data_IF_828271101664
#
_entry.id   IF_828271101664
#
_cell.length_a   1.000
_cell.length_b   1.000
_cell.length_c   1.000
_cell.angle_alpha   90.00
_cell.angle_beta   90.00
_cell.angle_gamma   90.00
#
_symmetry.space_group_name_H-M   'P 1'
#
loop_
_entity.id
_entity.type
_entity.pdbx_description
1 polymer ?
#
# COMPACT_ATOMS: atom_id res chain seq x y z
N UNK A 1 -11.51 25.82 9.33
CA UNK A 1 -11.00 23.95 9.46
C UNK A 1 -10.07 22.75 8.36
N UNK A 2 -9.90 24.04 7.35
CA UNK A 2 -8.94 22.94 6.33
C UNK A 2 -7.72 21.98 6.35
N UNK A 3 -7.16 21.96 7.59
CA UNK A 3 -6.33 21.09 7.84
C UNK A 3 -6.73 19.74 8.07
N UNK A 4 -7.97 19.44 8.47
CA UNK A 4 -8.58 17.92 8.92
C UNK A 4 -8.98 17.21 8.04
N UNK A 5 -9.41 17.64 7.02
CA UNK A 5 -10.05 17.08 5.87
C UNK A 5 -9.28 16.69 4.71
N UNK A 6 -8.02 17.07 4.82
CA UNK A 6 -6.72 17.10 4.12
C UNK A 6 -6.24 15.83 4.47
N UNK A 7 -5.88 15.90 6.15
CA UNK A 7 -5.41 14.78 6.88
C UNK A 7 -6.29 13.53 6.63
N UNK A 8 -7.62 13.62 7.02
CA UNK A 8 -8.40 12.66 6.95
C UNK A 8 -8.60 12.01 5.10
N UNK A 9 -8.39 12.89 4.20
CA UNK A 9 -8.18 11.62 2.68
C UNK A 9 -6.97 10.94 2.77
N UNK A 10 -6.16 11.91 2.96
CA UNK A 10 -4.12 11.01 3.05
C UNK A 10 -4.64 9.85 4.18
N UNK A 11 -5.38 9.75 5.27
CA UNK A 11 -5.62 8.73 6.00
C UNK A 11 -6.31 7.26 4.78
N UNK A 12 -7.38 7.94 4.72
CA UNK A 12 -8.28 6.76 3.58
C UNK A 12 -7.65 6.25 2.77
N UNK A 13 -6.50 7.34 1.88
CA UNK A 13 -5.89 6.82 0.95
C UNK A 13 -4.83 5.86 1.43
N UNK A 14 -4.26 6.27 2.90
CA UNK A 14 -3.33 5.50 2.82
C UNK A 14 -3.75 4.46 3.95
N UNK A 15 -4.79 3.84 4.18
CA UNK A 15 -5.61 2.63 4.03
C UNK A 15 -6.26 1.86 3.26
N UNK A 16 -6.67 2.33 2.13
CA UNK A 16 -7.49 2.12 1.23
C UNK A 16 -6.83 1.51 -0.15
N UNK A 17 -5.75 2.75 -0.81
CA UNK A 17 -5.00 2.86 -1.68
C UNK A 17 -3.99 1.65 -2.25
N UNK A 18 -3.61 1.11 -1.17
CA UNK A 18 -2.31 -0.55 -0.91
C UNK A 18 -3.50 -1.49 -1.34
N UNK A 19 -4.75 -1.28 -1.14
CA UNK A 19 -5.67 -2.55 -1.38
C UNK A 19 -6.01 -2.31 -2.75
N UNK A 20 -7.34 -1.13 -3.46
CA UNK A 20 -7.46 -0.71 -4.59
C UNK A 20 -6.49 -1.31 -5.40
N UNK A 21 -5.36 -0.55 -5.54
CA UNK A 21 -4.14 -0.74 -6.70
C UNK A 21 -4.08 -2.80 -7.12
N UNK A 22 -4.02 -3.42 -6.06
CA UNK A 22 -3.36 -4.90 -6.03
C UNK A 22 -5.04 -5.56 -6.82
N UNK A 23 -6.20 -5.19 -5.55
CA UNK A 23 -7.40 -5.51 -6.29
C UNK A 23 -7.50 -5.83 -7.83
N UNK A 24 -7.80 -4.67 -8.13
CA UNK A 24 -8.01 -4.07 -10.11
C UNK A 24 -6.77 -4.86 -10.81
N UNK A 25 -5.48 -5.13 -10.10
CA UNK A 25 -4.60 -5.80 -10.80
C UNK A 25 -4.83 -7.21 -10.85
N UNK A 26 -5.41 -7.80 -10.50
CA UNK A 26 -5.76 -8.93 -9.32
C UNK A 26 -7.33 -9.72 -10.70
N UNK A 27 -8.09 -8.37 -11.28
CA UNK A 27 -9.06 -8.71 -11.90
C UNK A 27 -8.40 -8.90 -13.41
N UNK A 28 -7.25 -8.32 -13.61
CA UNK A 28 -6.79 -7.96 -14.98
C UNK A 28 -5.48 -9.30 -15.23
N UNK A 29 -5.25 -9.68 -14.49
CA UNK A 29 -3.97 -10.91 -13.98
C UNK A 29 -3.37 -11.30 -13.42
N UNK A 30 -3.38 -12.69 -13.02
CA UNK A 30 -3.06 -13.30 -11.81
C UNK A 30 -1.61 -12.87 -11.08
N UNK A 31 -0.42 -11.52 -11.88
CA UNK A 31 0.20 -11.04 -11.31
C UNK A 31 -0.06 -9.92 -9.76
N UNK A 32 -1.41 -9.58 -9.94
CA UNK A 32 -2.31 -8.88 -9.04
C UNK A 32 -2.18 -9.76 -7.31
N UNK A 33 -2.15 -10.80 -7.27
CA UNK A 33 -1.51 -11.70 -6.21
C UNK A 33 -0.53 -10.97 -5.67
N UNK A 34 0.64 -10.96 -6.19
CA UNK A 34 1.75 -9.94 -5.83
C UNK A 34 1.93 -8.71 -5.57
N UNK A 35 0.78 -8.15 -6.01
CA UNK A 35 0.31 -6.48 -5.24
C UNK A 35 -0.68 -6.75 -4.25
N UNK A 36 -1.27 -7.98 -3.79
CA UNK A 36 -1.82 -8.00 -2.91
C UNK A 36 -1.38 -8.21 -1.19
N UNK A 37 -0.16 -9.27 -1.91
CA UNK A 37 1.01 -9.62 -1.14
C UNK A 37 2.09 -7.97 -0.09
N UNK A 38 1.91 -7.49 -1.23
CA UNK A 38 2.62 -6.28 -1.14
C UNK A 38 1.76 -5.22 -0.12
N UNK A 39 0.33 -5.28 -0.37
CA UNK A 39 -0.49 -4.50 0.02
C UNK A 39 -0.47 -5.29 1.79
N UNK A 40 -0.80 -6.49 2.14
CA UNK A 40 -0.73 -6.59 2.87
C UNK A 40 0.27 -6.51 3.99
N UNK A 41 1.48 -6.36 3.28
CA UNK A 41 2.74 -5.91 4.14
C UNK A 41 2.63 -4.45 4.95
N UNK A 42 2.61 -3.45 3.63
CA UNK A 42 1.96 -2.32 4.22
C UNK A 42 1.19 -1.98 5.23
N UNK A 43 -0.18 -2.90 5.45
CA UNK A 43 -1.26 -2.87 5.98
C UNK A 43 -0.74 -3.34 7.45
N UNK A 44 -0.33 -4.32 7.55
CA UNK A 44 0.59 -5.20 8.68
C UNK A 44 1.54 -3.98 9.21
N UNK A 45 2.51 -3.41 8.69
CA UNK A 45 3.11 -2.88 9.05
C UNK A 45 2.54 -0.97 9.95
N UNK A 46 1.33 -0.80 9.23
CA UNK A 46 1.09 0.32 9.78
C UNK A 46 -0.11 -0.15 11.36
N UNK A 47 -0.61 -1.43 11.03
CA UNK A 47 -1.36 -1.48 12.00
C UNK A 47 -0.72 -1.81 13.28
N UNK A 48 0.91 -2.54 13.15
CA UNK A 48 1.85 -2.75 14.46
C UNK A 48 1.98 -1.46 14.70
N UNK A 49 2.44 -0.59 13.68
CA UNK A 49 2.84 0.42 14.72
C UNK A 49 1.60 1.24 15.10
N UNK A 50 0.20 1.57 14.82
CA UNK A 50 -0.60 2.27 15.51
C UNK A 50 -0.91 1.29 16.72
N UNK A 51 -1.07 -0.32 16.90
CA UNK A 51 -1.28 -1.01 18.10
C UNK A 51 -0.12 -0.71 18.86
N UNK A 52 1.09 -0.42 18.84
CA UNK A 52 2.02 0.31 19.65
C UNK A 52 1.81 1.16 19.85
N UNK A 53 1.39 2.54 19.17
CA UNK A 53 1.44 4.29 20.02
C UNK A 53 -0.01 3.81 20.40
N UNK A 54 -1.24 3.85 20.82
CA UNK A 54 -1.97 3.88 20.83
C UNK A 54 -3.30 4.83 20.08
N UNK A 55 -2.80 5.64 19.09
CA UNK A 55 -3.15 6.57 18.46
C UNK A 55 -3.95 5.97 17.47
N UNK A 56 -4.97 5.38 17.70
CA UNK A 56 -5.88 4.90 16.58
C UNK A 56 -6.21 6.09 14.91
N UNK A 57 -6.15 6.96 16.04
CA UNK A 57 -6.42 8.42 15.03
C UNK A 57 -5.55 8.90 14.29
N UNK A 58 -4.04 8.89 14.45
CA UNK A 58 -3.10 9.44 13.36
C UNK A 58 -2.89 8.32 12.28
N UNK A 59 -3.32 8.52 11.08
CA UNK A 59 -2.21 7.16 10.18
C UNK A 59 -1.03 8.07 9.55
N UNK A 60 -0.25 9.06 10.12
CA UNK A 60 0.50 9.74 9.97
C UNK A 60 2.13 8.99 9.75
N UNK A 61 2.92 8.99 9.44
CA UNK A 61 4.18 7.92 9.10
C UNK A 61 5.41 8.47 10.22
N UNK A 62 4.61 9.43 11.12
CA UNK A 62 5.80 10.05 12.25
C UNK A 62 6.10 9.49 13.57
N UNK A 63 5.43 8.06 13.54
CA UNK A 63 5.14 7.04 15.06
C UNK A 63 6.01 5.43 14.32
N UNK A 64 6.37 5.67 12.89
CA UNK A 64 7.13 3.74 12.27
C UNK A 64 8.53 3.80 12.78
N UNK A 65 8.29 2.60 13.59
CA UNK A 65 9.34 1.94 13.87
C UNK A 65 10.50 2.26 12.62
N UNK A 66 11.81 1.90 12.37
CA UNK A 66 13.05 1.80 11.63
C UNK A 66 12.36 0.32 10.78
N UNK A 67 12.07 -0.65 11.31
CA UNK A 67 11.40 -1.91 10.98
C UNK A 67 10.27 -2.05 10.26
N UNK A 68 9.20 -1.14 10.47
CA UNK A 68 8.25 -1.01 9.90
C UNK A 68 7.92 0.17 8.95
N UNK A 69 8.69 1.03 8.64
CA UNK A 69 9.55 1.61 7.49
C UNK A 69 10.03 0.89 6.57
N UNK A 70 10.90 0.11 7.05
CA UNK A 70 11.80 -0.69 5.77
C UNK A 70 10.11 -1.82 4.95
N UNK A 71 9.65 -2.46 5.86
CA UNK A 71 8.60 -2.87 5.79
C UNK A 71 7.10 -2.76 5.10
N UNK A 72 7.11 -1.43 5.17
CA UNK A 72 6.59 -0.59 4.13
C UNK A 72 6.64 0.03 2.73
N UNK A 73 8.26 0.26 2.88
CA UNK A 73 8.67 0.48 1.64
C UNK A 73 8.83 -0.70 0.91
N UNK A 74 9.30 -1.86 1.44
CA UNK A 74 9.38 -3.28 0.71
C UNK A 74 8.06 -3.52 -0.22
N UNK A 75 6.74 -3.72 0.74
CA UNK A 75 5.16 -3.44 0.61
C UNK A 75 4.89 -2.41 -0.71
N UNK A 76 5.43 -1.58 -0.82
CA UNK A 76 5.28 -0.43 -1.74
C UNK A 76 5.99 -0.70 -3.04
N UNK A 77 7.19 -1.25 -2.80
CA UNK A 77 8.17 -2.03 -3.79
C UNK A 77 7.59 -3.01 -4.70
N UNK A 78 6.92 -4.20 -3.94
CA UNK A 78 6.25 -5.24 -4.66
C UNK A 78 5.00 -4.55 -5.47
N UNK A 79 4.12 -3.87 -4.74
CA UNK A 79 2.88 -3.43 -5.56
C UNK A 79 3.50 -2.62 -7.04
N UNK A 80 4.94 -1.63 -6.16
CA UNK A 80 5.38 -1.05 -7.77
C UNK A 80 5.51 -2.12 -8.99
N UNK A 81 6.70 -3.19 -8.53
CA UNK A 81 7.07 -4.36 -9.46
C UNK A 81 6.38 -5.39 -10.28
N UNK A 82 4.93 -5.13 -9.59
CA UNK A 82 3.91 -6.19 -10.06
C UNK A 82 2.86 -5.33 -10.97
N UNK A 83 3.01 -4.18 -10.90
CA UNK A 83 2.76 -2.99 -11.81
C UNK A 83 3.72 -3.31 -13.16
N UNK A 84 4.92 -3.15 -12.82
CA UNK A 84 5.70 -2.76 -14.12
C UNK A 84 5.54 -3.83 -14.84
N UNK A 85 5.66 -5.40 -13.84
CA UNK A 85 5.53 -6.76 -14.39
C UNK A 85 3.92 -6.97 -15.70
N UNK A 86 2.95 -6.61 -14.79
CA UNK A 86 1.86 -6.54 -15.61
C UNK A 86 1.67 -5.78 -17.08
N UNK A 87 2.48 -4.39 -17.06
CA UNK A 87 2.57 -3.55 -17.84
C UNK A 87 3.67 -4.10 -19.00
N UNK A 88 4.10 -4.83 -18.67
CA UNK A 88 5.71 -5.36 -19.29
C UNK A 88 5.06 -6.69 -20.24
N UNK A 89 4.19 -7.41 -19.34
CA UNK A 89 3.32 -8.50 -20.02
C UNK A 89 2.21 -7.82 -21.06
N UNK A 90 1.52 -6.87 -20.55
CA UNK A 90 0.60 -6.42 -21.50
C UNK A 90 1.17 -6.03 -22.80
N UNK A 91 2.14 -5.29 -23.44
CA UNK A 91 3.58 -4.75 -24.28
C UNK A 91 3.80 -5.94 -24.44
N UNK A 92 4.13 -7.42 -24.23
CA UNK A 92 4.31 -7.83 -24.99
C UNK A 92 3.71 -9.33 -25.72
N UNK A 93 2.34 -9.04 -24.62
CA UNK A 93 1.16 -10.29 -25.20
C UNK A 93 0.50 -9.09 -26.74
N UNK A 94 0.69 -8.12 -26.77
CA UNK A 94 0.21 -6.68 -27.75
C UNK A 94 1.18 -7.20 -29.15
N UNK A 95 2.33 -7.91 -29.55
CA UNK A 95 3.39 -7.62 -30.44
C UNK A 95 3.32 -9.47 -30.89
#
# INVERSE_FOLDING_TARGET
MPNFEKAAKVQVWLLYGPFLIPLVLMLIHPVGVLGFVGAWFVIKSKVSSKLRSKKLIEWGSASMSSKERVSYRIGWGVIGLALTICILLKFLDGK
#
